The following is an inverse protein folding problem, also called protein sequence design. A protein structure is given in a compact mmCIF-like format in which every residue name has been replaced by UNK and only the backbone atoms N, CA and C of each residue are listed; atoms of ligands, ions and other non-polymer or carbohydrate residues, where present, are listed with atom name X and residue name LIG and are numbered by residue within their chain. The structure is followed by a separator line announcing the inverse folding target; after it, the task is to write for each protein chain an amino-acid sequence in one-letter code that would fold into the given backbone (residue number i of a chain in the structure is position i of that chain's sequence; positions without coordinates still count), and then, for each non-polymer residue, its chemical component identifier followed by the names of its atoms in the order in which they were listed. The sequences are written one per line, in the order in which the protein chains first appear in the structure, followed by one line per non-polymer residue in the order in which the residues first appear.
data_IF_877950653171
#
_entry.id   IF_877950653171
#
_cell.length_a   1.000
_cell.length_b   1.000
_cell.length_c   1.000
_cell.angle_alpha   90.00
_cell.angle_beta   90.00
_cell.angle_gamma   90.00
#
_symmetry.space_group_name_H-M   'P 1'
#
loop_
_entity.id
_entity.type
_entity.pdbx_description
1 polymer ?
#
# COMPACT_ATOMS: atom_id res chain seq x y z
N UNK A 1 22.16 -6.23 -27.04
CA UNK A 1 23.85 -5.22 -26.01
C UNK A 1 23.63 -5.21 -24.59
N UNK A 2 24.26 -6.14 -23.40
CA UNK A 2 24.67 -6.07 -22.61
C UNK A 2 25.44 -4.59 -22.63
N UNK A 3 24.54 -3.83 -21.22
CA UNK A 3 25.07 -2.36 -21.05
C UNK A 3 25.43 -2.46 -19.43
N UNK A 4 26.29 -1.87 -19.25
CA UNK A 4 27.13 -1.11 -17.72
C UNK A 4 25.64 -0.31 -16.94
N UNK A 5 25.26 -0.38 -16.36
CA UNK A 5 23.89 0.91 -15.79
C UNK A 5 24.33 0.89 -14.46
N UNK A 6 24.12 2.39 -13.93
CA UNK A 6 24.53 2.68 -12.94
C UNK A 6 22.71 2.87 -12.46
N UNK A 7 22.45 2.94 -11.03
CA UNK A 7 21.12 3.04 -10.57
C UNK A 7 21.67 4.12 -9.22
N UNK A 8 21.30 5.05 -8.92
CA UNK A 8 21.26 6.12 -7.61
C UNK A 8 20.41 5.83 -6.78
N UNK A 9 20.78 5.48 -5.87
CA UNK A 9 19.43 4.93 -4.74
C UNK A 9 19.40 3.88 -4.69
N UNK A 10 18.57 3.43 -3.27
CA UNK A 10 18.23 1.98 -3.28
C UNK A 10 16.75 2.03 -2.34
N UNK A 11 16.15 2.76 -3.09
CA UNK A 11 14.90 2.90 -2.60
C UNK A 11 13.85 1.35 -3.40
N UNK A 12 12.82 1.20 -2.83
CA UNK A 12 12.38 -0.02 -3.57
C UNK A 12 11.89 0.34 -4.95
N UNK A 13 11.80 0.94 -5.99
CA UNK A 13 11.91 1.59 -6.80
C UNK A 13 13.31 1.28 -7.51
N UNK A 14 14.39 1.47 -7.05
CA UNK A 14 15.50 1.23 -7.78
C UNK A 14 16.11 0.02 -7.51
N UNK A 15 15.53 -0.66 -6.49
CA UNK A 15 15.92 -2.25 -5.83
C UNK A 15 15.42 -3.02 -7.28
N UNK A 16 13.68 -2.59 -7.22
CA UNK A 16 13.54 -3.19 -8.48
C UNK A 16 13.55 -3.04 -9.35
N UNK A 17 13.77 -1.93 -9.87
CA UNK A 17 14.47 -1.48 -11.59
C UNK A 17 15.80 -2.68 -11.77
N UNK A 18 17.01 -2.27 -10.70
CA UNK A 18 17.81 -3.15 -10.60
C UNK A 18 17.85 -5.05 -10.73
N UNK A 19 16.84 -5.15 -10.21
CA UNK A 19 16.36 -6.27 -10.23
C UNK A 19 15.86 -7.38 -11.99
N UNK A 20 15.28 -6.42 -12.29
CA UNK A 20 14.79 -6.28 -13.96
C UNK A 20 15.66 -6.20 -14.79
N UNK A 21 16.53 -4.73 -14.23
CA UNK A 21 18.01 -4.83 -15.76
C UNK A 21 18.81 -5.90 -15.62
N UNK A 22 19.03 -6.53 -14.28
CA UNK A 22 20.19 -8.05 -14.30
C UNK A 22 19.73 -8.77 -15.07
N UNK A 23 18.23 -9.10 -14.45
CA UNK A 23 17.65 -10.02 -15.18
C UNK A 23 17.49 -10.52 -16.60
N UNK A 24 17.59 -8.63 -17.23
CA UNK A 24 18.03 -8.82 -18.88
C UNK A 24 19.38 -9.02 -19.06
N UNK A 25 20.38 -9.41 -18.57
CA UNK A 25 21.69 -9.63 -18.62
C UNK A 25 22.67 -8.17 -18.63
N UNK A 26 21.86 -7.04 -18.17
CA UNK A 26 22.90 -6.24 -18.25
C UNK A 26 23.46 -6.22 -17.01
N UNK A 27 24.69 -5.63 -16.50
CA UNK A 27 25.97 -5.05 -15.46
C UNK A 27 25.19 -3.92 -14.68
N UNK A 28 24.58 -4.07 -13.50
CA UNK A 28 24.12 -3.40 -12.75
C UNK A 28 24.90 -2.66 -11.42
N UNK A 29 24.87 -1.17 -11.07
CA UNK A 29 25.69 -1.09 -10.23
C UNK A 29 24.97 -0.32 -9.47
N UNK A 30 24.35 -0.50 -8.23
CA UNK A 30 23.94 0.61 -6.94
C UNK A 30 24.60 1.77 -6.24
N UNK A 31 24.69 2.56 -6.26
CA UNK A 31 25.24 3.56 -5.27
C UNK A 31 24.33 4.34 -4.64
N UNK A 32 24.70 4.16 -3.46
CA UNK A 32 23.78 4.62 -2.26
C UNK A 32 24.65 5.52 -1.25
N UNK A 33 24.26 6.31 -0.68
CA UNK A 33 24.51 7.40 -0.15
C UNK A 33 24.63 7.18 1.23
N UNK A 34 23.52 6.31 1.96
CA UNK A 34 23.61 5.79 3.07
C UNK A 34 24.06 4.89 3.36
N UNK A 35 24.63 4.58 4.80
CA UNK A 35 25.07 3.30 5.60
C UNK A 35 24.10 1.91 4.97
N UNK A 36 22.74 2.20 5.17
CA UNK A 36 21.85 1.43 5.20
C UNK A 36 20.90 1.39 4.02
N UNK A 37 20.35 0.16 2.84
CA UNK A 37 19.55 0.23 1.85
C UNK A 37 18.13 0.51 2.42
N UNK A 38 17.20 0.75 1.62
CA UNK A 38 16.06 0.67 1.51
C UNK A 38 14.58 2.08 1.82
N UNK A 39 15.72 3.06 1.47
CA UNK A 39 15.04 4.60 1.60
C UNK A 39 13.98 4.87 2.86
N UNK A 40 12.81 5.28 2.42
CA UNK A 40 12.00 5.43 3.08
C UNK A 40 11.41 4.29 3.83
N UNK A 41 11.55 3.27 3.65
CA UNK A 41 11.00 1.87 4.08
C UNK A 41 12.67 1.15 4.88
N UNK A 42 13.77 2.00 5.57
CA UNK A 42 14.46 1.17 5.64
C UNK A 42 14.42 0.66 7.52
N UNK A 43 15.63 -0.25 7.97
CA UNK A 43 15.60 -0.14 9.28
C UNK A 43 16.78 0.41 10.16
N UNK A 44 16.46 0.90 11.20
CA UNK A 44 17.71 1.07 11.80
C UNK A 44 17.87 0.54 13.22
N UNK A 45 18.46 -0.17 13.95
CA UNK A 45 18.62 -0.18 15.11
C UNK A 45 19.81 0.31 16.24
N UNK A 46 19.25 0.50 17.51
CA UNK A 46 19.79 1.15 18.55
C UNK A 46 19.05 0.79 19.51
N UNK A 47 20.37 0.13 20.86
CA UNK A 47 20.22 -0.16 22.16
C UNK A 47 19.65 -1.53 21.87
N UNK A 48 19.95 -2.64 21.35
CA UNK A 48 19.46 -4.26 20.55
C UNK A 48 17.75 -4.03 20.25
N UNK A 49 17.55 -2.83 20.06
CA UNK A 49 16.08 -2.66 19.35
C UNK A 49 15.84 -2.23 18.13
N UNK A 50 15.41 -2.92 17.28
CA UNK A 50 15.16 -2.86 16.06
C UNK A 50 13.65 -2.06 15.14
N UNK A 51 13.60 -0.73 14.59
CA UNK A 51 12.78 0.01 14.29
C UNK A 51 12.79 -0.26 12.57
N UNK A 52 11.75 -0.31 12.08
CA UNK A 52 10.97 0.13 10.93
C UNK A 52 11.41 1.61 10.59
N UNK A 53 11.55 2.11 10.11
CA UNK A 53 10.82 3.35 9.11
C UNK A 53 10.37 3.76 8.23
N UNK A 54 9.50 4.33 8.20
CA UNK A 54 8.18 4.48 7.36
C UNK A 54 6.98 3.69 7.37
N UNK A 55 6.71 2.83 6.57
CA UNK A 55 5.50 1.93 6.46
C UNK A 55 5.52 0.46 7.31
N UNK A 56 4.89 0.69 8.65
CA UNK A 56 4.34 -0.49 9.59
C UNK A 56 3.51 -1.31 9.43
N UNK A 57 3.15 -1.32 7.70
CA UNK A 57 2.21 -2.70 7.63
C UNK A 57 2.50 -3.12 6.26
N UNK A 58 2.46 -3.81 6.12
CA UNK A 58 2.45 -4.92 4.74
C UNK A 58 1.38 -4.83 3.24
N UNK A 59 1.89 -3.64 2.84
CA UNK A 59 1.18 -3.17 1.86
C UNK A 59 0.81 -3.49 0.50
N UNK A 60 0.09 -4.09 -0.26
CA UNK A 60 -0.40 -4.35 -1.72
C UNK A 60 0.01 -5.64 -1.62
N UNK A 61 0.10 -6.92 -1.17
CA UNK A 61 0.87 -7.88 -1.06
C UNK A 61 0.85 -8.57 -2.41
N UNK A 62 -0.19 -8.38 -3.30
CA UNK A 62 -0.25 -8.72 -4.40
C UNK A 62 1.03 -7.99 -5.36
N UNK A 63 1.48 -6.90 -5.30
CA UNK A 63 1.96 -6.21 -6.30
C UNK A 63 3.86 -7.24 -5.27
N UNK A 64 4.17 -7.36 -4.03
CA UNK A 64 4.92 -8.15 -4.12
C UNK A 64 5.02 -9.39 -4.23
N UNK A 65 4.34 -10.40 -4.45
CA UNK A 65 3.52 -11.27 -4.99
C UNK A 65 3.87 -11.25 -6.52
N UNK A 66 3.45 -10.43 -7.15
CA UNK A 66 4.07 -10.17 -8.49
C UNK A 66 5.80 -10.37 -9.10
N UNK A 67 6.28 -9.38 -8.15
CA UNK A 67 7.73 -9.03 -8.18
C UNK A 67 8.21 -10.17 -7.99
N UNK A 68 8.04 -10.97 -6.86
CA UNK A 68 8.89 -12.10 -6.76
C UNK A 68 8.63 -13.50 -7.44
N UNK A 69 7.65 -13.64 -8.37
CA UNK A 69 6.73 -14.91 -9.12
C UNK A 69 7.65 -13.99 -10.10
N UNK A 70 7.73 -13.23 -10.80
CA UNK A 70 8.81 -12.57 -12.05
C UNK A 70 9.97 -13.07 -12.31
N UNK A 71 10.42 -13.33 -11.03
CA UNK A 71 11.82 -13.95 -11.28
C UNK A 71 12.07 -15.11 -10.24
N UNK A 72 10.77 -16.47 -10.41
CA UNK A 72 10.34 -17.49 -10.11
C UNK A 72 10.64 -18.02 -8.43
N UNK A 73 10.28 -16.26 -7.95
CA UNK A 73 10.53 -16.54 -6.33
C UNK A 73 9.01 -16.33 -5.70
N UNK A 74 8.91 -16.51 -4.28
CA UNK A 74 7.92 -15.99 -3.45
C UNK A 74 8.70 -14.99 -2.82
N UNK A 75 6.99 -14.22 -1.73
CA UNK A 75 7.96 -13.68 -0.49
C UNK A 75 8.18 -14.64 0.74
N UNK A 76 7.13 -15.88 0.79
CA UNK A 76 7.74 -17.01 2.20
C UNK A 76 9.28 -16.99 2.04
N UNK A 77 10.25 -17.18 0.66
CA UNK A 77 11.33 -17.66 0.46
C UNK A 77 12.31 -16.71 0.96
N UNK A 78 12.15 -15.63 1.40
CA UNK A 78 12.41 -14.23 1.88
C UNK A 78 12.54 -14.00 3.63
N UNK A 79 10.97 -14.10 3.48
CA UNK A 79 10.44 -13.37 5.15
C UNK A 79 8.96 -14.36 5.75
N UNK A 80 9.16 -14.32 6.60
CA UNK A 80 7.36 -14.56 7.21
C UNK A 80 6.59 -13.70 7.80
N UNK A 81 5.35 -13.39 6.81
CA UNK A 81 3.98 -12.41 7.20
C UNK A 81 3.39 -13.27 8.39
N UNK A 82 3.05 -12.40 9.40
CA UNK A 82 2.27 -12.72 10.72
C UNK A 82 0.98 -12.23 10.45
N UNK A 83 -0.27 -12.52 10.28
CA UNK A 83 -1.49 -11.81 11.11
C UNK A 83 -1.75 -11.40 11.91
N UNK A 84 -2.08 -10.24 12.61
CA UNK A 84 -2.32 -9.71 13.88
C UNK A 84 -3.74 -9.50 13.95
N UNK A 85 -3.90 -10.16 14.94
CA UNK A 85 -5.62 -10.06 15.78
C UNK A 85 -4.96 -9.03 17.55
N UNK A 86 -5.58 -8.50 17.79
CA UNK A 86 -5.99 -7.54 16.57
C UNK A 86 -5.48 -7.01 16.36
N UNK A 87 -5.62 -6.40 14.84
CA UNK A 87 -4.61 -5.23 13.98
C UNK A 87 -3.94 -4.16 14.20
N UNK A 88 -4.73 -3.45 15.17
CA UNK A 88 -4.84 -2.30 15.39
C UNK A 88 -5.65 -1.86 16.70
N UNK A 89 -5.25 -0.65 17.65
CA UNK A 89 -6.10 -0.16 18.28
C UNK A 89 -6.15 1.62 17.62
N UNK A 90 -7.50 2.15 17.76
CA UNK A 90 -7.51 3.57 17.33
C UNK A 90 -7.83 4.17 18.86
N UNK A 91 -7.24 5.18 19.31
CA UNK A 91 -7.16 6.11 20.67
C UNK A 91 -7.82 6.93 20.80
N UNK A 92 -8.68 7.55 21.20
CA UNK A 92 -9.30 8.91 21.03
C UNK A 92 -9.26 9.56 22.59
N UNK A 93 -8.70 8.99 24.01
CA UNK A 93 -8.01 9.42 24.67
C UNK A 93 -7.70 8.00 25.96
N UNK A 94 -7.82 8.77 27.33
CA UNK A 94 -7.16 7.45 28.21
C UNK A 94 -8.29 6.57 28.33
N UNK A 95 -8.63 5.27 28.07
CA UNK A 95 -9.02 4.64 28.35
C UNK A 95 -10.34 4.10 26.79
N UNK A 96 -9.95 4.87 26.05
CA UNK A 96 -10.89 5.40 25.37
C UNK A 96 -10.71 5.06 23.61
N UNK A 97 -10.92 3.53 23.51
CA UNK A 97 -10.45 3.76 22.12
C UNK A 97 -11.76 2.51 21.40
N UNK A 98 -11.23 2.21 19.56
CA UNK A 98 -11.58 1.13 18.91
C UNK A 98 -10.54 0.18 18.67
N UNK A 99 -11.12 -1.16 18.92
CA UNK A 99 -10.70 -2.12 18.31
C UNK A 99 -11.23 -2.67 16.84
N UNK A 100 -9.59 -2.92 16.50
CA UNK A 100 -9.84 -3.19 14.86
C UNK A 100 -9.15 -4.33 14.42
N UNK A 101 -10.25 -5.69 14.60
CA UNK A 101 -9.75 -6.47 14.54
C UNK A 101 -8.94 -6.91 13.06
N UNK A 102 -8.79 -8.60 12.77
CA UNK A 102 -7.92 -9.38 11.35
C UNK A 102 -9.01 -9.29 10.68
N UNK A 103 -10.59 -9.73 10.66
CA UNK A 103 -11.33 -9.92 9.31
C UNK A 103 -11.90 -8.63 9.00
N UNK A 104 -12.69 -8.73 8.12
CA UNK A 104 -13.46 -7.99 7.61
C UNK A 104 -15.25 -7.55 8.50
N UNK A 105 -15.05 -9.11 9.13
CA UNK A 105 -16.83 -8.83 9.56
C UNK A 105 -16.14 -8.53 10.83
N UNK A 106 -15.34 -8.41 11.75
CA UNK A 106 -14.83 -7.79 13.03
C UNK A 106 -14.60 -6.55 12.58
N UNK A 107 -14.22 -5.89 11.66
CA UNK A 107 -14.06 -4.61 11.55
C UNK A 107 -15.81 -3.97 10.69
N UNK A 108 -16.57 -4.80 10.42
CA UNK A 108 -18.14 -4.44 10.80
C UNK A 108 -18.80 -4.34 11.76
N UNK A 109 -18.47 -5.32 12.24
CA UNK A 109 -19.14 -4.91 13.75
C UNK A 109 -18.71 -4.07 15.11
N UNK A 110 -17.24 -3.83 14.86
CA UNK A 110 -16.88 -2.71 15.33
C UNK A 110 -17.25 -1.42 14.74
N UNK A 111 -17.42 -1.15 13.19
CA UNK A 111 -18.09 -0.18 12.75
C UNK A 111 -19.73 -0.37 13.28
N UNK A 112 -20.69 -0.78 13.04
CA UNK A 112 -22.15 -0.98 13.55
C UNK A 112 -22.13 -0.88 14.82
N UNK A 113 -21.07 -1.20 16.07
CA UNK A 113 -21.37 -0.78 17.66
C UNK A 113 -21.17 0.64 17.58
N UNK A 114 -20.15 1.77 16.75
CA UNK A 114 -20.40 2.86 17.19
C UNK A 114 -21.26 3.83 16.46
N UNK A 115 -21.97 3.25 15.08
CA UNK A 115 -22.67 3.70 14.19
C UNK A 115 -23.72 3.05 13.71
N UNK A 116 -25.28 2.91 14.34
CA UNK A 116 -26.20 1.76 13.70
C UNK A 116 -26.24 1.74 11.96
N UNK A 117 -26.45 1.34 11.67
CA UNK A 117 -26.49 1.12 9.94
C UNK A 117 -25.20 1.64 9.37
N UNK A 118 -23.98 1.70 10.21
CA UNK A 118 -22.36 1.70 9.27
C UNK A 118 -22.17 0.41 8.71
N UNK A 119 -22.97 -0.69 8.96
CA UNK A 119 -22.17 -2.07 8.38
C UNK A 119 -22.38 -1.91 6.72
N UNK A 120 -23.29 -1.19 6.26
CA UNK A 120 -23.82 -1.61 4.70
C UNK A 120 -23.05 -0.36 4.44
N UNK A 121 -22.70 0.65 5.06
CA UNK A 121 -22.14 1.98 4.37
C UNK A 121 -20.23 1.31 3.98
N UNK A 122 -20.26 0.67 4.91
CA UNK A 122 -18.88 0.14 4.99
C UNK A 122 -18.25 -0.53 3.61
N UNK A 123 -19.23 -1.60 3.68
CA UNK A 123 -19.25 -2.65 2.73
C UNK A 123 -19.77 -1.90 1.47
N UNK A 124 -20.28 -0.72 1.32
CA UNK A 124 -20.60 -0.18 0.07
C UNK A 124 -19.55 0.64 0.05
N UNK A 125 -18.65 1.05 0.29
CA UNK A 125 -17.25 2.08 0.78
C UNK A 125 -15.88 1.21 0.30
N UNK A 126 -15.89 0.27 0.82
CA UNK A 126 -14.79 -1.14 0.54
C UNK A 126 -14.91 -1.82 -1.07
N UNK A 127 -16.37 -2.19 -1.33
CA UNK A 127 -16.22 -2.48 -2.54
C UNK A 127 -16.31 -1.16 -3.46
N UNK A 128 -16.84 -0.24 -3.32
CA UNK A 128 -16.18 1.26 -4.37
C UNK A 128 -14.40 1.19 -4.09
N UNK A 129 -13.83 1.08 -3.34
CA UNK A 129 -12.04 1.12 -2.89
C UNK A 129 -11.32 -0.03 -3.79
N UNK A 130 -12.15 -1.35 -3.37
CA UNK A 130 -11.85 -2.47 -3.98
C UNK A 130 -11.52 -2.29 -5.86
N UNK A 131 -13.22 -1.68 -6.43
CA UNK A 131 -12.85 -1.14 -7.82
C UNK A 131 -12.17 0.06 -8.15
N UNK A 132 -11.62 0.53 -7.23
CA UNK A 132 -10.93 2.11 -7.92
C UNK A 132 -9.17 1.59 -7.92
N UNK A 133 -8.87 0.11 -6.56
CA UNK A 133 -7.65 -0.67 -7.13
C UNK A 133 -7.63 -1.47 -7.98
N UNK A 134 -8.58 -1.76 -8.33
CA UNK A 134 -8.28 -2.33 -9.56
C UNK A 134 -8.11 -2.16 -10.46
N UNK A 135 -8.66 -0.68 -10.60
CA UNK A 135 -8.37 -0.06 -11.90
C UNK A 135 -7.05 0.69 -12.23
N UNK A 136 -6.48 1.14 -10.99
CA UNK A 136 -5.41 1.42 -10.52
C UNK A 136 -4.05 0.76 -10.62
N UNK A 137 -4.01 -0.30 -10.20
CA UNK A 137 -3.32 -1.67 -10.14
C UNK A 137 -3.07 -2.17 -11.49
N UNK A 138 -4.42 -2.85 -11.89
CA UNK A 138 -4.34 -3.59 -13.01
C UNK A 138 -3.89 -2.63 -14.34
N UNK A 139 -3.81 -1.85 -14.75
CA UNK A 139 -3.62 -0.76 -15.81
C UNK A 139 -2.59 0.51 -15.56
N UNK A 140 -3.37 1.67 -14.69
CA UNK A 140 -2.58 2.82 -14.84
C UNK A 140 -1.39 2.65 -14.03
N UNK A 141 -0.83 2.04 -13.15
CA UNK A 141 0.02 1.82 -12.25
C UNK A 141 1.77 1.84 -13.10
N UNK A 142 1.38 1.10 -14.36
CA UNK A 142 2.35 0.33 -15.20
C UNK A 142 2.30 1.33 -16.17
N UNK A 143 1.53 2.59 -16.79
CA UNK A 143 1.85 3.28 -17.94
C UNK A 143 3.11 4.09 -17.72
N UNK A 144 3.53 4.26 -18.77
CA UNK A 144 4.85 5.38 -18.48
C UNK A 144 4.48 6.92 -17.53
N UNK A 145 3.22 7.16 -17.92
CA UNK A 145 3.21 8.76 -17.20
C UNK A 145 3.86 9.58 -17.55
N UNK A 146 4.38 9.64 -19.28
CA UNK A 146 4.18 11.16 -19.49
C UNK A 146 3.18 11.94 -19.69
N UNK A 147 2.35 11.80 -20.07
CA UNK A 147 1.09 12.33 -20.34
C UNK A 147 0.15 12.20 -19.30
N UNK A 148 -1.09 13.29 -18.88
CA UNK A 148 -1.59 12.97 -17.99
C UNK A 148 -3.03 12.45 -18.76
N UNK A 149 -2.91 12.68 -20.22
CA UNK A 149 -4.19 11.66 -20.83
C UNK A 149 -3.88 10.23 -20.98
N UNK A 150 -2.94 9.90 -20.70
CA UNK A 150 -3.06 8.45 -20.51
C UNK A 150 -3.85 8.25 -19.26
N UNK A 151 -4.22 9.02 -17.84
CA UNK A 151 -5.16 8.33 -17.22
C UNK A 151 -6.06 8.35 -17.30
N UNK A 152 -6.55 8.92 -18.80
CA UNK A 152 -8.07 9.13 -19.33
C UNK A 152 -8.48 7.67 -19.81
N UNK A 153 -9.16 7.01 -19.37
CA UNK A 153 -9.87 5.27 -19.67
C UNK A 153 -11.13 5.96 -19.74
N UNK A 154 -11.58 4.36 -20.66
CA UNK A 154 -13.41 4.70 -20.19
C UNK A 154 -13.79 4.45 -18.69
N UNK A 155 -13.16 4.44 -17.86
CA UNK A 155 -13.08 3.86 -16.74
C UNK A 155 -13.35 4.88 -15.71
N UNK A 156 -11.77 5.35 -15.86
CA UNK A 156 -11.29 6.63 -14.89
C UNK A 156 -12.44 8.19 -15.31
N UNK A 157 -13.05 7.87 -16.78
CA UNK A 157 -14.06 9.11 -16.96
C UNK A 157 -14.91 8.96 -16.52
N UNK A 158 -15.56 7.83 -16.22
CA UNK A 158 -16.63 7.73 -15.13
C UNK A 158 -16.61 7.89 -14.09
N UNK A 159 -15.90 8.10 -13.45
CA UNK A 159 -15.22 8.06 -12.25
C UNK A 159 -14.53 9.46 -11.78
N UNK A 160 -14.49 10.18 -13.37
CA UNK A 160 -13.87 12.01 -12.62
C UNK A 160 -14.19 12.74 -11.40
N UNK A 161 -15.80 12.77 -10.98
CA UNK A 161 -15.84 13.15 -10.05
C UNK A 161 -15.55 12.55 -8.96
N UNK A 162 -14.64 11.74 -9.01
CA UNK A 162 -13.83 11.06 -7.55
C UNK A 162 -12.59 11.92 -7.18
N UNK A 163 -12.05 12.33 -8.70
CA UNK A 163 -10.73 12.78 -8.65
C UNK A 163 -10.61 14.61 -8.09
N UNK A 164 -11.90 14.78 -7.89
CA UNK A 164 -11.96 16.17 -7.10
C UNK A 164 -12.62 16.10 -5.59
N UNK A 165 -12.77 14.94 -5.41
CA UNK A 165 -13.29 14.85 -3.51
C UNK A 165 -12.07 14.23 -2.91
N UNK A 166 -12.16 14.93 -1.70
CA UNK A 166 -10.48 14.91 -0.98
C UNK A 166 -11.35 13.02 0.01
N UNK A 167 -10.44 12.35 0.41
CA UNK A 167 -10.80 11.10 1.47
C UNK A 167 -11.83 11.29 2.58
N UNK A 168 -11.22 12.45 3.39
CA UNK A 168 -11.90 13.30 4.32
C UNK A 168 -13.17 13.67 3.71
N UNK A 169 -14.05 13.91 2.51
CA UNK A 169 -15.41 14.86 1.97
C UNK A 169 -15.95 13.43 1.94
N UNK A 170 -15.34 12.29 1.33
CA UNK A 170 -16.16 10.85 0.78
C UNK A 170 -16.26 10.37 2.01
N UNK A 171 -15.68 10.24 3.04
CA UNK A 171 -15.65 9.32 4.18
C UNK A 171 -16.92 10.09 5.01
N UNK A 172 -16.60 11.96 4.97
CA UNK A 172 -17.72 12.58 5.70
C UNK A 172 -19.09 12.29 5.17
N UNK A 173 -19.20 12.06 4.26
CA UNK A 173 -20.79 11.94 3.28
C UNK A 173 -21.36 10.16 3.95
N UNK A 174 -20.43 9.72 4.13
CA UNK A 174 -20.82 8.43 4.33
C UNK A 174 -21.16 8.20 6.06
N UNK A 175 -20.52 8.64 6.98
CA UNK A 175 -20.48 8.55 8.00
C UNK A 175 -20.27 9.71 8.70
N UNK A 176 -21.47 9.65 9.97
CA UNK A 176 -21.72 10.59 10.92
C UNK A 176 -21.25 10.95 12.34
N UNK A 177 -20.89 9.65 12.64
CA UNK A 177 -19.94 9.51 14.07
C UNK A 177 -18.47 10.14 13.93
N UNK A 178 -18.33 10.87 14.20
CA UNK A 178 -16.68 11.56 14.19
C UNK A 178 -15.57 10.28 15.10
N UNK A 179 -15.98 9.60 15.23
CA UNK A 179 -14.95 8.52 15.72
C UNK A 179 -14.32 7.35 14.47
N UNK A 180 -15.70 7.32 13.18
CA UNK A 180 -15.21 6.55 12.15
C UNK A 180 -15.02 7.46 11.06
N UNK A 181 -14.94 8.91 11.34
CA UNK A 181 -14.14 9.73 10.49
C UNK A 181 -12.83 10.01 10.97
#
# INVERSE_FOLDING_TARGET
MKSNIAIIGSGFSDLAASCYLAKEGNAVTIYEKNSGIGGRARQFRKQGFTFDMGPTWYWMPDVFERFFSDFDKKPSDYYALQKLDPAYRVYFGDGDYITIGDTLDKIIAAFEKEEAGSSEKLKTFIAQAQDNYNIAIKDLVYRPGVTPLELITVETAKKIGQFFRTISKEVRSEFTNTRLI
#
